data_IF_282165406568
#
_entry.id   IF_282165406568
#
_cell.length_a   1.000
_cell.length_b   1.000
_cell.length_c   1.000
_cell.angle_alpha   90.00
_cell.angle_beta   90.00
_cell.angle_gamma   90.00
#
_symmetry.space_group_name_H-M   'P 1'
#
loop_
_entity.id
_entity.type
_entity.pdbx_description
1 polymer ?
#
# COMPACT_ATOMS: atom_id res chain seq x y z
N UNK A 1 -6.23 12.30 14.71
CA UNK A 1 -6.90 12.09 13.03
C UNK A 1 -7.28 11.09 13.14
N UNK A 2 -8.98 10.65 13.06
CA UNK A 2 -9.51 9.44 12.84
C UNK A 2 -10.04 9.00 11.73
N UNK A 3 -9.50 7.99 10.75
CA UNK A 3 -9.80 6.52 9.97
C UNK A 3 -10.76 6.05 10.20
N UNK A 4 -12.25 6.01 10.03
CA UNK A 4 -12.52 4.74 10.49
C UNK A 4 -12.05 3.21 9.90
N UNK A 5 -13.12 2.42 10.84
CA UNK A 5 -12.03 1.52 10.48
C UNK A 5 -13.00 0.98 8.61
N UNK A 6 -13.94 1.03 8.12
CA UNK A 6 -14.51 1.31 6.77
C UNK A 6 -13.46 1.19 6.29
N UNK A 7 -12.71 2.79 6.36
CA UNK A 7 -12.15 3.53 5.54
C UNK A 7 -11.27 2.85 5.20
N UNK A 8 -10.67 2.34 6.27
CA UNK A 8 -8.96 2.02 6.43
C UNK A 8 -9.79 0.48 5.39
N UNK A 9 -10.43 -0.16 5.97
CA UNK A 9 -10.65 -1.38 4.99
C UNK A 9 -10.90 -1.54 3.70
N UNK A 10 -11.71 -0.61 3.05
CA UNK A 10 -11.20 -0.37 2.02
C UNK A 10 -10.41 0.36 1.13
N UNK A 11 -9.49 0.89 1.87
CA UNK A 11 -8.69 1.82 1.60
C UNK A 11 -7.47 0.30 1.26
N UNK A 12 -7.00 -0.06 2.35
CA UNK A 12 -6.24 -1.78 1.85
C UNK A 12 -6.76 -1.86 0.88
N UNK A 13 -8.30 -2.40 0.65
CA UNK A 13 -8.40 -3.50 -0.06
C UNK A 13 -8.49 -3.20 -1.56
N UNK A 14 -8.90 -1.49 -1.95
CA UNK A 14 -8.80 -0.93 -3.44
C UNK A 14 -7.51 -1.05 -3.92
N UNK A 15 -6.18 -0.55 -2.93
CA UNK A 15 -4.98 -0.23 -3.17
C UNK A 15 -4.66 -1.97 -3.71
N UNK A 16 -4.05 -3.10 -2.76
CA UNK A 16 -4.47 -4.58 -3.07
C UNK A 16 -4.58 -4.46 -4.86
N UNK A 17 -6.11 -4.36 -4.93
CA UNK A 17 -6.52 -4.51 -6.27
C UNK A 17 -5.73 -4.37 -7.40
N UNK A 18 -5.01 -2.76 -6.97
CA UNK A 18 -4.44 -1.89 -8.14
C UNK A 18 -3.06 -2.66 -7.68
N UNK A 19 -2.57 -2.89 -6.85
CA UNK A 19 -0.91 -3.69 -6.94
C UNK A 19 -0.91 -4.94 -7.88
N UNK A 20 -1.97 -5.56 -7.03
CA UNK A 20 -2.10 -7.04 -8.46
C UNK A 20 -2.41 -6.40 -9.61
N UNK A 21 -2.74 -5.33 -10.05
CA UNK A 21 -2.99 -4.92 -11.22
C UNK A 21 -1.75 -4.51 -12.20
N UNK A 22 -0.94 -3.73 -11.30
CA UNK A 22 0.43 -3.46 -11.51
C UNK A 22 1.11 -4.69 -11.61
N UNK A 23 1.34 -5.70 -10.95
CA UNK A 23 1.85 -6.99 -11.06
C UNK A 23 1.54 -7.77 -12.41
N UNK A 24 0.19 -7.60 -12.76
CA UNK A 24 -0.23 -8.28 -13.74
C UNK A 24 -0.15 -7.65 -14.87
N UNK A 25 0.29 -6.58 -14.95
CA UNK A 25 0.92 -5.74 -16.27
C UNK A 25 2.14 -5.65 -16.63
N UNK A 26 2.95 -6.57 -15.70
CA UNK A 26 4.55 -6.77 -15.46
C UNK A 26 5.54 -5.33 -15.09
N UNK A 27 4.43 -4.49 -14.10
CA UNK A 27 5.22 -3.27 -14.01
C UNK A 27 6.28 -3.22 -12.66
N UNK A 28 7.41 -3.22 -12.84
CA UNK A 28 8.53 -3.36 -11.73
C UNK A 28 8.71 -2.77 -10.22
N UNK A 29 8.65 -3.87 -9.53
CA UNK A 29 8.91 -3.81 -8.13
C UNK A 29 10.00 -4.18 -7.73
N UNK A 30 11.10 -3.94 -7.39
CA UNK A 30 11.94 -4.60 -6.30
C UNK A 30 11.74 -4.56 -4.73
N UNK A 31 12.18 -5.66 -4.08
CA UNK A 31 12.19 -5.51 -2.57
C UNK A 31 12.79 -4.52 -1.77
N UNK A 32 13.96 -3.89 -2.49
CA UNK A 32 14.50 -2.79 -2.06
C UNK A 32 13.97 -1.65 -2.53
N UNK A 33 13.34 -1.90 -3.40
CA UNK A 33 12.06 -0.02 -3.77
C UNK A 33 11.21 -0.37 -2.94
N UNK A 34 10.53 -1.49 -2.45
CA UNK A 34 9.30 -1.39 -1.42
C UNK A 34 9.47 -1.26 -0.08
N UNK A 35 11.10 -2.01 0.44
CA UNK A 35 11.58 -2.05 1.97
C UNK A 35 11.81 0.15 1.45
N UNK A 36 12.63 0.30 1.01
CA UNK A 36 12.90 2.05 0.98
C UNK A 36 11.62 3.19 0.76
N UNK A 37 11.10 2.56 0.01
CA UNK A 37 9.30 3.27 -0.21
C UNK A 37 8.98 3.73 1.22
N UNK A 38 8.50 2.09 1.70
CA UNK A 38 7.95 1.75 3.18
C UNK A 38 8.60 2.57 4.42
N UNK A 39 9.94 2.98 4.23
CA UNK A 39 9.97 3.12 5.59
C UNK A 39 10.86 4.75 5.34
N UNK A 40 10.45 5.56 3.94
CA UNK A 40 9.95 6.68 3.82
C UNK A 40 8.78 7.20 4.04
N UNK A 41 7.75 6.09 4.17
CA UNK A 41 6.23 6.51 4.13
C UNK A 41 6.10 7.22 3.23
N UNK A 42 6.27 6.70 1.82
CA UNK A 42 5.94 7.49 0.58
C UNK A 42 5.79 6.31 -0.50
N UNK A 43 5.59 5.52 -0.23
CA UNK A 43 5.29 3.82 -1.50
C UNK A 43 3.94 4.08 -1.85
N UNK A 44 3.15 4.46 -0.69
CA UNK A 44 2.00 4.71 -1.90
C UNK A 44 2.23 5.69 -3.23
N UNK A 45 2.37 7.14 -2.39
CA UNK A 45 2.98 7.89 -3.43
C UNK A 45 3.63 7.85 -4.42
N UNK A 46 4.69 7.03 -4.22
CA UNK A 46 5.42 6.71 -4.78
C UNK A 46 5.16 5.94 -6.33
N UNK A 47 3.85 4.95 -5.69
CA UNK A 47 3.77 4.32 -6.86
C UNK A 47 2.81 4.57 -7.76
N UNK A 48 1.79 5.81 -7.44
CA UNK A 48 0.91 7.03 -8.16
C UNK A 48 2.28 7.88 -8.98
N UNK A 49 3.34 8.50 -8.96
CA UNK A 49 3.91 8.72 -9.51
C UNK A 49 4.74 8.26 -10.44
N UNK A 50 4.81 7.08 -10.46
CA UNK A 50 5.55 5.96 -11.26
C UNK A 50 4.83 5.82 -12.33
N UNK A 51 3.17 5.29 -11.17
CA UNK A 51 1.99 4.26 -12.41
C UNK A 51 0.86 4.60 -12.54
N UNK A 52 0.35 6.18 -11.99
CA UNK A 52 -0.52 6.54 -12.21
C UNK A 52 -1.66 6.28 -13.48
N UNK A 53 -0.56 6.33 -14.63
CA UNK A 53 -1.90 5.86 -16.35
C UNK A 53 -2.26 4.69 -16.30
N UNK A 54 -1.67 3.87 -14.94
CA UNK A 54 -2.30 2.44 -14.82
C UNK A 54 -3.10 2.82 -14.05
N UNK A 55 -3.12 2.77 -13.08
CA UNK A 55 -4.10 3.36 -11.83
C UNK A 55 -5.62 3.73 -12.27
N UNK A 56 -6.88 3.06 -12.20
CA UNK A 56 -8.03 2.61 -12.72
C UNK A 56 -8.68 3.67 -11.98
N UNK A 57 -9.09 3.17 -10.73
CA UNK A 57 -10.19 4.09 -9.65
C UNK A 57 -9.53 3.58 -8.02
N UNK A 58 -8.54 4.34 -8.14
CA UNK A 58 -7.98 4.26 -6.49
C UNK A 58 -7.90 6.35 -6.05
N UNK A 59 -9.17 6.91 -6.97
CA UNK A 59 -8.32 8.32 -6.25
C UNK A 59 -8.64 9.01 -5.08
N UNK A 60 -9.13 8.22 -4.14
CA UNK A 60 -9.04 8.78 -2.58
C UNK A 60 -7.20 8.26 -1.97
N UNK A 61 -6.41 7.40 -2.49
CA UNK A 61 -4.99 7.38 -2.21
C UNK A 61 -4.09 8.19 -3.11
N UNK A 62 -4.86 8.80 -4.10
CA UNK A 62 -3.89 9.50 -5.13
C UNK A 62 -3.30 10.75 -4.59
N UNK A 63 -1.99 11.30 -3.99
CA UNK A 63 -1.79 12.48 -3.67
C UNK A 63 -2.05 13.29 -4.66
N UNK A 64 -2.72 13.68 -6.04
CA UNK A 64 -2.95 14.65 -7.19
C UNK A 64 -3.92 14.92 -7.09
N UNK A 65 -4.99 14.24 -6.43
CA UNK A 65 -6.40 13.80 -6.63
C UNK A 65 -7.28 14.79 -5.81
N UNK A 66 -8.05 15.78 -6.40
CA UNK A 66 -9.29 16.33 -5.99
C UNK A 66 -10.10 15.50 -4.79
N UNK A 67 -9.86 14.23 -4.44
CA UNK A 67 -10.66 13.46 -3.80
C UNK A 67 -9.52 12.20 -3.21
N UNK A 68 -8.86 13.09 -2.69
CA UNK A 68 -7.32 12.28 -1.62
C UNK A 68 -7.83 12.23 -0.72
N UNK A 69 -8.08 11.23 0.53
CA UNK A 69 -8.50 11.71 1.66
C UNK A 69 -6.79 11.39 2.79
N UNK A 70 -6.08 12.59 2.69
CA UNK A 70 -5.10 12.57 3.24
C UNK A 70 -4.54 11.54 4.50
N UNK A 71 -6.04 11.85 5.34
CA UNK A 71 -5.68 11.12 6.88
C UNK A 71 -5.73 10.14 6.07
N UNK A 72 -6.40 9.16 5.45
CA UNK A 72 -6.39 7.80 4.57
C UNK A 72 -5.18 7.42 4.37
N UNK A 73 -4.55 8.38 3.60
CA UNK A 73 -3.53 8.30 2.82
C UNK A 73 -2.17 8.06 3.93
N UNK A 74 -1.81 9.00 5.15
CA UNK A 74 -0.87 9.07 5.89
C UNK A 74 -0.92 8.06 6.46
N UNK A 75 -2.27 7.56 7.03
CA UNK A 75 -2.50 6.49 7.73
C UNK A 75 -1.59 5.28 7.16
N UNK A 76 -1.84 4.82 5.93
CA UNK A 76 -1.55 3.98 5.18
C UNK A 76 -0.28 3.83 4.79
N UNK A 77 0.39 5.11 4.63
CA UNK A 77 1.79 5.01 4.41
C UNK A 77 2.62 4.82 5.87
N UNK A 78 2.19 5.26 6.49
CA UNK A 78 2.77 5.00 8.14
C UNK A 78 2.75 3.31 8.63
N UNK A 79 1.50 3.09 8.49
CA UNK A 79 1.35 1.09 8.89
C UNK A 79 1.75 0.89 8.18
N UNK A 80 2.13 1.01 6.39
CA UNK A 80 2.74 0.21 5.35
C UNK A 80 4.44 0.27 6.23
N UNK A 81 5.38 1.52 6.77
CA UNK A 81 6.69 1.64 7.16
C UNK A 81 6.48 0.52 8.94
N UNK A 82 5.72 0.82 9.37
CA UNK A 82 5.51 0.21 10.76
C UNK A 82 5.94 -1.24 10.46
N UNK A 83 4.69 -2.52 9.64
CA UNK A 83 4.53 -3.58 9.61
C UNK A 83 5.93 -3.61 8.73
N UNK A 84 6.17 -3.53 8.06
CA UNK A 84 7.57 -3.63 6.91
C UNK A 84 8.63 -3.63 8.04
N UNK A 85 9.20 -2.90 8.07
CA UNK A 85 10.23 -2.83 9.23
C UNK A 85 10.33 -4.36 10.27
N UNK A 86 9.32 -5.08 9.87
CA UNK A 86 8.91 -6.31 11.28
C UNK A 86 9.01 -7.66 9.89
N UNK A 87 8.06 -6.97 8.79
CA UNK A 87 7.99 -8.51 8.36
C UNK A 87 8.65 -8.22 6.79
N UNK A 88 9.73 -9.57 6.89
CA UNK A 88 10.65 -10.03 6.05
C UNK A 88 9.90 -10.67 4.59
N UNK A 89 10.60 -10.91 3.87
CA UNK A 89 10.02 -11.16 3.11
C UNK A 89 9.76 -12.65 3.16
N UNK A 90 11.14 -13.56 4.29
CA UNK A 90 10.84 -14.41 4.58
C UNK A 90 9.80 -14.96 5.39
N UNK A 91 9.23 -13.96 6.14
CA UNK A 91 8.11 -14.19 7.16
C UNK A 91 6.97 -14.59 6.33
N UNK A 92 6.49 -14.40 5.48
CA UNK A 92 5.72 -14.86 4.42
C UNK A 92 5.79 -15.79 3.36
N UNK A 93 7.07 -16.46 3.18
CA UNK A 93 8.20 -17.00 2.03
C UNK A 93 7.64 -16.50 0.69
N UNK A 94 7.54 -15.11 0.49
CA UNK A 94 7.63 -14.16 -0.30
C UNK A 94 8.94 -14.03 -0.85
N UNK A 95 10.05 -15.15 -1.47
CA UNK A 95 11.16 -14.25 -1.33
C UNK A 95 11.88 -13.35 -2.62
N UNK A 96 11.08 -13.24 -4.07
CA UNK A 96 11.23 -12.91 -4.96
C UNK A 96 9.96 -11.62 -5.47
N UNK A 97 8.98 -11.68 -4.67
CA UNK A 97 7.80 -10.56 -5.49
C UNK A 97 7.56 -9.72 -4.63
N UNK A 98 7.87 -8.59 -4.42
CA UNK A 98 7.52 -7.32 -4.20
C UNK A 98 5.97 -6.88 -3.27
N UNK A 99 4.99 -7.54 -4.71
CA UNK A 99 4.03 -6.94 -4.82
C UNK A 99 2.97 -7.84 -4.26
N UNK A 100 2.85 -9.12 -3.92
CA UNK A 100 3.18 -10.30 -3.39
C UNK A 100 3.17 -10.10 -1.48
N UNK A 101 4.38 -9.41 -1.28
CA UNK A 101 4.85 -8.68 0.15
C UNK A 101 3.92 -7.55 0.51
N UNK A 102 3.85 -6.31 -0.53
CA UNK A 102 3.36 -5.31 -0.06
C UNK A 102 2.02 -5.73 0.34
N UNK A 103 0.92 -6.18 -0.30
CA UNK A 103 -0.14 -7.18 -0.40
C UNK A 103 -0.96 -7.66 1.09
N UNK A 104 0.57 -8.03 1.40
CA UNK A 104 0.71 -9.44 2.40
C UNK A 104 0.21 -8.73 3.64
N UNK A 105 1.35 -7.42 3.81
CA UNK A 105 1.04 -5.91 4.44
C UNK A 105 -0.02 -5.56 4.69
N UNK A 106 -0.84 -5.55 3.84
CA UNK A 106 -2.36 -4.72 3.27
C UNK A 106 -3.25 -5.19 3.89
N UNK A 107 -3.26 -6.74 4.19
CA UNK A 107 -4.11 -7.55 4.66
C UNK A 107 -3.75 -7.42 6.68
N UNK A 108 -2.36 -7.19 7.01
CA UNK A 108 -1.98 -7.04 8.25
C UNK A 108 -2.69 -5.53 8.70
N UNK A 109 -2.37 -4.47 8.04
CA UNK A 109 -2.93 -3.18 8.14
C UNK A 109 -4.43 -3.31 8.28
N UNK A 110 -5.40 -3.52 7.52
CA UNK A 110 -6.42 -3.80 7.50
C UNK A 110 -6.94 -4.77 8.37
N UNK A 111 -6.14 -5.46 9.44
CA UNK A 111 -6.63 -5.80 11.18
C UNK A 111 -6.94 -4.96 11.65
N UNK A 112 -5.99 -3.81 11.89
CA UNK A 112 -5.88 -2.93 12.68
C UNK A 112 -7.31 -2.25 12.59
N UNK A 113 -8.48 -2.18 11.67
CA UNK A 113 -9.77 -1.80 11.78
C UNK A 113 -10.18 -2.70 12.76
N UNK A 114 -10.29 -3.54 13.02
CA UNK A 114 -10.29 -4.79 13.68
C UNK A 114 -10.71 -4.19 15.43
N UNK A 115 -9.66 -3.60 15.76
CA UNK A 115 -10.01 -2.69 17.06
C UNK A 115 -9.67 -1.47 16.95
N UNK A 116 -10.54 -0.80 16.03
CA UNK A 116 -10.78 0.58 15.97
C UNK A 116 -12.18 1.03 16.81
#
# INVERSE_FOLDING_TARGET
>A
MSVSAEKLRDGCQWLTRELTRLEQLNRPLSLDEFYSWTERENFVSTIFDKYRSYIVALDVLDPKSERCDDNLLSYIENALGRHSNVITSGTYGVVDNAYLLAINVLFAISREADKM
#
